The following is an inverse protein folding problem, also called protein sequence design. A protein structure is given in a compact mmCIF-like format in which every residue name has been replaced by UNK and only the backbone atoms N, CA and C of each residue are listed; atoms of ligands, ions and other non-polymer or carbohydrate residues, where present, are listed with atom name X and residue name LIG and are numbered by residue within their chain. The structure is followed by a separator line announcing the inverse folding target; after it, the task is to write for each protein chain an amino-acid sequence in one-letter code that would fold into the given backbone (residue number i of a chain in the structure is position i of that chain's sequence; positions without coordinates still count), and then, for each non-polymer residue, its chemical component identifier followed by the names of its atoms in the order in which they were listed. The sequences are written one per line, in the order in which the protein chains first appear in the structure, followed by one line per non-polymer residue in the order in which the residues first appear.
data_IF_838763327365
#
_entry.id   IF_838763327365
#
_cell.length_a   1.000
_cell.length_b   1.000
_cell.length_c   1.000
_cell.angle_alpha   90.00
_cell.angle_beta   90.00
_cell.angle_gamma   90.00
#
_symmetry.space_group_name_H-M   'P 1'
#
loop_
_entity.id
_entity.type
_entity.pdbx_description
1 polymer ?
#
# COMPACT_ATOMS: atom_id res chain seq x y z
N UNK A 1 29.60 -2.96 -10.20
CA UNK A 1 29.34 -1.41 -9.44
C UNK A 1 28.51 -0.18 -9.75
N UNK A 2 28.57 -0.07 -11.07
CA UNK A 2 27.62 1.19 -11.22
C UNK A 2 26.06 0.27 -11.02
N UNK A 3 25.85 -0.75 -11.22
CA UNK A 3 24.02 -0.75 -11.04
C UNK A 3 23.93 -0.97 -9.17
N UNK A 4 25.22 -1.40 -8.64
CA UNK A 4 24.93 -0.67 -7.08
C UNK A 4 24.77 0.76 -6.56
N UNK A 5 25.41 1.38 -7.06
CA UNK A 5 25.17 2.75 -6.51
C UNK A 5 23.70 3.24 -7.37
N UNK A 6 23.25 3.19 -8.56
CA UNK A 6 21.96 3.26 -9.01
C UNK A 6 21.10 2.67 -8.27
N UNK A 7 21.11 1.82 -7.65
CA UNK A 7 20.00 0.91 -7.07
C UNK A 7 19.99 2.08 -5.38
N UNK A 8 21.29 1.77 -4.95
CA UNK A 8 21.12 2.51 -3.83
C UNK A 8 20.55 4.12 -3.12
N UNK A 9 21.19 5.28 -5.05
CA UNK A 9 20.61 6.48 -5.50
C UNK A 9 19.24 6.42 -5.85
N UNK A 10 18.56 5.84 -5.99
CA UNK A 10 17.44 4.94 -6.63
C UNK A 10 16.53 5.49 -5.43
N UNK A 11 17.52 4.21 -4.09
CA UNK A 11 16.06 3.68 -3.15
C UNK A 11 16.01 4.99 -1.83
N UNK A 12 17.13 5.88 -2.08
CA UNK A 12 17.57 6.55 -1.53
C UNK A 12 16.42 8.27 -2.27
N UNK A 13 16.51 8.33 -2.86
CA UNK A 13 15.46 9.23 -3.46
C UNK A 13 14.30 8.70 -3.37
N UNK A 14 13.87 7.56 -3.76
CA UNK A 14 12.47 6.91 -3.28
C UNK A 14 11.98 7.41 -1.95
N UNK A 15 12.38 6.99 -0.73
CA UNK A 15 12.27 7.34 0.15
C UNK A 15 12.45 8.97 0.83
N UNK A 16 13.21 9.26 0.46
CA UNK A 16 13.25 10.75 0.37
C UNK A 16 12.27 11.34 0.07
N UNK A 17 11.65 11.50 -0.86
CA UNK A 17 10.23 11.06 -2.16
C UNK A 17 8.57 11.63 -1.02
N UNK A 18 9.21 10.17 -0.65
CA UNK A 18 7.59 9.36 0.47
C UNK A 18 7.36 9.92 1.54
N UNK A 19 8.89 10.01 2.37
CA UNK A 19 9.26 10.66 3.79
C UNK A 19 8.47 12.70 3.44
N UNK A 20 9.55 12.90 2.34
CA UNK A 20 8.64 14.07 2.19
C UNK A 20 7.43 14.50 1.66
N UNK A 21 6.89 13.61 0.87
CA UNK A 21 5.35 13.56 0.68
C UNK A 21 4.37 13.50 1.98
N UNK A 22 5.08 12.73 2.57
CA UNK A 22 3.77 12.51 3.83
C UNK A 22 3.88 13.04 4.54
N UNK A 23 5.21 14.03 5.22
CA UNK A 23 5.68 14.92 6.10
C UNK A 23 5.39 16.69 5.82
N UNK A 24 5.87 17.06 4.50
CA UNK A 24 5.62 18.60 4.72
C UNK A 24 4.76 19.03 3.81
N UNK A 25 3.56 18.30 3.00
CA UNK A 25 2.16 19.21 2.45
C UNK A 25 1.66 18.45 2.04
N UNK A 26 -0.05 18.67 2.71
CA UNK A 26 -1.19 17.89 1.75
C UNK A 26 -1.18 17.65 0.44
N UNK A 27 -0.87 18.86 -0.24
CA UNK A 27 -1.05 18.85 -2.02
C UNK A 27 0.10 17.89 -2.23
N UNK A 28 1.17 17.75 -1.72
CA UNK A 28 2.29 17.22 -2.05
C UNK A 28 2.10 15.81 -1.91
N UNK A 29 1.20 15.59 -1.11
CA UNK A 29 1.27 13.94 -0.33
C UNK A 29 -0.40 13.76 -1.48
N UNK A 30 -1.09 14.23 -1.84
CA UNK A 30 -1.96 13.88 -3.25
C UNK A 30 -1.32 13.75 -4.27
N UNK A 31 -0.33 14.50 -4.90
CA UNK A 31 0.32 14.55 -5.75
C UNK A 31 0.88 13.13 -6.01
N UNK A 32 2.24 12.46 -5.23
CA UNK A 32 3.02 11.78 -4.78
C UNK A 32 2.45 10.56 -4.86
N UNK A 33 1.56 10.23 -3.82
CA UNK A 33 0.37 9.20 -3.53
C UNK A 33 -0.36 9.18 -4.68
N UNK A 34 -1.09 10.17 -5.39
CA UNK A 34 -2.02 9.76 -6.06
C UNK A 34 -1.21 9.48 -7.75
N UNK A 35 0.12 9.37 -8.00
CA UNK A 35 0.58 9.05 -8.97
C UNK A 35 1.01 7.57 -8.73
N UNK A 36 1.47 6.99 -7.30
CA UNK A 36 1.71 5.85 -7.05
C UNK A 36 0.44 4.94 -6.86
N UNK A 37 -0.63 5.47 -7.07
CA UNK A 37 -1.63 4.50 -6.80
C UNK A 37 -1.93 4.48 -8.51
N UNK A 38 -1.99 5.18 -9.14
CA UNK A 38 -2.55 4.91 -11.12
C UNK A 38 -0.91 4.02 -11.14
N UNK A 39 0.28 4.47 -10.44
CA UNK A 39 1.51 3.31 -11.41
C UNK A 39 1.02 2.11 -10.81
N UNK A 40 0.54 1.54 -9.44
CA UNK A 40 0.32 0.43 -8.98
C UNK A 40 -0.74 -0.23 -9.48
N UNK A 41 -1.88 0.39 -9.87
CA UNK A 41 -3.05 -0.26 -10.77
C UNK A 41 -2.49 -0.48 -12.28
N UNK A 42 -1.50 0.68 -12.68
CA UNK A 42 -0.94 0.39 -14.29
C UNK A 42 -0.33 -0.51 -14.34
N UNK A 43 0.37 -1.15 -13.19
CA UNK A 43 0.78 -2.87 -13.15
C UNK A 43 0.06 -3.64 -12.85
N UNK A 44 -0.59 -3.58 -11.52
CA UNK A 44 -2.31 -4.64 -11.34
C UNK A 44 -2.26 -5.40 -12.64
N UNK A 45 -3.28 -3.98 -13.23
CA UNK A 45 -4.10 -4.52 -14.19
C UNK A 45 -3.08 -4.90 -15.55
N UNK A 46 -1.57 -4.63 -15.87
CA UNK A 46 -0.71 -5.23 -16.73
C UNK A 46 -0.21 -6.77 -16.39
N UNK A 47 -0.11 -7.35 -14.88
CA UNK A 47 -0.03 -8.17 -14.26
C UNK A 47 -1.43 -9.33 -15.19
N UNK A 48 -2.46 -9.07 -14.61
CA UNK A 48 -3.53 -9.39 -14.73
C UNK A 48 -3.92 -9.34 -15.90
N UNK A 49 -3.84 -8.69 -17.06
CA UNK A 49 -4.10 -8.79 -18.87
C UNK A 49 -3.09 -10.38 -19.23
N UNK A 50 -2.57 -10.90 -18.18
CA UNK A 50 -1.78 -12.16 -19.13
C UNK A 50 -2.63 -13.40 -18.57
N UNK A 51 -3.85 -13.04 -17.18
CA UNK A 51 -4.80 -14.26 -16.89
C UNK A 51 -6.06 -14.17 -18.08
N UNK A 52 -6.64 -15.22 -18.48
CA UNK A 52 -7.40 -16.34 -18.97
C UNK A 52 -7.97 -14.83 -19.98
N UNK A 53 -7.61 -14.43 -20.75
CA UNK A 53 -8.27 -13.73 -22.03
C UNK A 53 -8.64 -12.08 -20.77
N UNK A 54 -8.30 -11.69 -20.14
CA UNK A 54 -8.94 -10.47 -19.20
C UNK A 54 -8.30 -9.61 -20.36
N UNK A 55 -9.98 -8.65 -20.76
CA UNK A 55 -9.78 -7.58 -21.30
C UNK A 55 -9.79 -6.36 -20.66
N UNK A 56 -9.19 -5.64 -19.29
CA UNK A 56 -9.50 -4.97 -18.57
C UNK A 56 -8.67 -3.86 -19.52
N UNK A 57 -9.59 -2.78 -19.08
CA UNK A 57 -9.18 -1.48 -19.78
C UNK A 57 -8.58 -0.46 -18.72
N UNK A 58 -7.24 -0.52 -18.85
CA UNK A 58 -5.74 -0.70 -17.82
C UNK A 58 -5.74 0.77 -17.69
N UNK A 59 -5.48 1.67 -19.04
CA UNK A 59 -5.57 3.04 -18.49
C UNK A 59 -6.81 3.88 -17.65
N UNK A 60 -8.24 3.58 -17.74
CA UNK A 60 -9.64 4.04 -17.15
C UNK A 60 -9.49 3.46 -15.84
N UNK A 61 -9.01 2.29 -16.07
CA UNK A 61 -9.11 1.67 -14.55
C UNK A 61 -7.82 2.10 -13.55
N UNK A 62 -6.46 2.27 -14.21
CA UNK A 62 -6.11 3.30 -13.63
C UNK A 62 -6.21 4.62 -13.21
N UNK A 63 -6.59 5.30 -13.84
CA UNK A 63 -7.32 6.45 -13.90
C UNK A 63 -8.65 6.62 -12.89
N UNK A 64 -9.35 6.44 -12.91
CA UNK A 64 -10.63 5.82 -11.66
C UNK A 64 -9.95 5.70 -10.25
N UNK A 65 -8.60 4.55 -10.40
CA UNK A 65 -8.11 4.87 -8.96
C UNK A 65 -7.59 5.56 -8.06
N UNK A 66 -6.82 6.50 -9.01
CA UNK A 66 -6.19 7.42 -8.72
C UNK A 66 -6.67 8.63 -8.40
N UNK A 67 -8.12 8.81 -9.38
CA UNK A 67 -9.17 9.76 -8.88
C UNK A 67 -9.77 9.01 -7.69
N UNK A 68 -10.21 7.69 -7.40
CA UNK A 68 -10.39 7.73 -5.83
C UNK A 68 -9.50 8.39 -4.47
N UNK A 69 -8.49 8.00 -4.72
CA UNK A 69 -7.29 8.54 -4.00
C UNK A 69 -7.28 10.02 -3.22
N UNK A 70 -7.72 10.73 -5.29
CA UNK A 70 -8.20 12.18 -5.21
C UNK A 70 -9.23 12.69 -4.08
N UNK A 71 -10.08 11.83 -4.59
CA UNK A 71 -11.65 12.07 -4.16
C UNK A 71 -11.97 12.36 -2.53
N UNK A 72 -10.97 10.74 -1.86
CA UNK A 72 -11.06 10.88 -0.91
C UNK A 72 -10.07 11.61 -0.06
N UNK A 73 -8.84 12.35 -0.79
CA UNK A 73 -8.37 13.43 -0.20
C UNK A 73 -9.11 14.45 0.13
N UNK A 74 -9.78 15.23 -1.01
CA UNK A 74 -10.44 16.19 -0.97
C UNK A 74 -11.59 16.28 0.33
N UNK A 75 -11.86 14.78 0.59
CA UNK A 75 -12.67 14.51 1.32
C UNK A 75 -12.84 14.75 3.06
N UNK A 76 -11.70 14.11 3.25
CA UNK A 76 -10.75 14.04 3.86
C UNK A 76 -10.34 15.06 4.84
N UNK A 77 -9.73 15.64 4.26
CA UNK A 77 -10.08 17.24 4.37
C UNK A 77 -10.40 18.35 4.10
N UNK A 78 -11.74 17.43 4.48
CA UNK A 78 -13.32 19.02 4.24
C UNK A 78 -13.09 19.61 3.39
N UNK A 79 -12.00 19.88 2.43
CA UNK A 79 -12.47 20.71 1.15
C UNK A 79 -13.63 20.35 0.27
N UNK A 80 -14.44 19.18 0.15
CA UNK A 80 -15.47 19.02 -0.79
C UNK A 80 -16.46 17.99 -0.10
N UNK A 81 -17.67 18.00 -0.36
CA UNK A 81 -18.30 17.34 0.06
C UNK A 81 -18.54 15.81 -0.66
N UNK A 82 -19.41 14.84 -0.32
CA UNK A 82 -19.39 13.50 -0.25
C UNK A 82 -19.69 13.09 -1.99
N UNK A 83 -20.39 14.25 -2.35
CA UNK A 83 -20.54 14.58 -4.16
C UNK A 83 -19.21 14.15 -4.81
N UNK A 84 -18.20 14.41 -4.18
CA UNK A 84 -16.64 14.35 -5.06
C UNK A 84 -16.75 12.74 -5.13
N UNK A 85 -17.71 11.71 -4.82
CA UNK A 85 -17.34 10.08 -5.39
C UNK A 85 -18.18 10.09 -6.62
N UNK A 86 -19.41 10.94 -7.01
CA UNK A 86 -20.24 10.41 -8.07
C UNK A 86 -19.99 10.20 -9.12
N UNK A 87 -18.32 10.95 -9.54
CA UNK A 87 -17.57 10.67 -10.62
C UNK A 87 -17.30 9.11 -10.85
N UNK A 88 -16.65 8.40 -9.35
CA UNK A 88 -16.18 7.30 -9.35
C UNK A 88 -17.19 6.81 -9.52
N UNK A 89 -18.28 6.57 -9.27
CA UNK A 89 -19.74 5.67 -9.11
C UNK A 89 -20.09 5.63 -10.71
N UNK A 90 -19.88 6.66 -11.46
CA UNK A 90 -19.74 6.62 -12.69
C UNK A 90 -18.44 5.79 -13.29
N UNK A 91 -17.59 6.11 -13.13
CA UNK A 91 -16.57 5.08 -14.04
C UNK A 91 -16.79 3.61 -13.13
N UNK A 92 -17.18 3.20 -12.24
CA UNK A 92 -17.84 1.65 -11.87
C UNK A 92 -19.00 1.50 -13.35
N UNK A 93 -19.79 1.87 -13.63
CA UNK A 93 -21.03 1.68 -14.13
C UNK A 93 -20.55 2.25 -15.22
N UNK A 94 -19.61 2.94 -15.94
CA UNK A 94 -18.92 2.80 -16.98
C UNK A 94 -18.33 1.36 -17.39
N UNK A 95 -17.61 0.75 -16.38
CA UNK A 95 -16.92 -0.33 -16.71
C UNK A 95 -17.78 -1.53 -16.49
N UNK A 96 -18.73 -1.39 -15.87
CA UNK A 96 -20.10 -2.41 -16.02
C UNK A 96 -20.72 -2.88 -17.85
N UNK A 97 -21.14 -1.62 -17.90
CA UNK A 97 -21.59 -1.41 -19.56
C UNK A 97 -20.28 -1.67 -20.60
N UNK A 98 -19.38 -0.99 -20.60
CA UNK A 98 -18.36 -1.13 -21.57
C UNK A 98 -18.40 -2.80 -22.03
N UNK A 99 -18.25 -3.78 -21.12
CA UNK A 99 -18.40 -5.07 -21.09
C UNK A 99 -19.69 -5.45 -22.19
N UNK A 100 -21.29 -4.77 -22.12
CA UNK A 100 -21.75 -4.85 -23.17
C UNK A 100 -21.68 -5.27 -24.86
N UNK A 101 -20.67 -4.53 -25.10
CA UNK A 101 -20.16 -4.18 -26.17
C UNK A 101 -18.78 -4.90 -26.70
N UNK A 102 -18.10 -5.78 -25.24
CA UNK A 102 -17.17 -6.65 -25.76
C UNK A 102 -17.91 -8.02 -26.12
N UNK A 103 -17.62 -8.68 -26.89
CA UNK A 103 -17.98 -9.63 -27.54
C UNK A 103 -16.95 -11.06 -27.35
N UNK A 104 -15.41 -10.59 -27.03
CA UNK A 104 -14.77 -11.48 -27.00
C UNK A 104 -14.25 -11.54 -25.64
N UNK A 105 -15.23 -10.85 -24.36
CA UNK A 105 -14.89 -10.82 -23.21
C UNK A 105 -15.37 -11.80 -22.16
N UNK A 106 -14.41 -11.95 -20.84
CA UNK A 106 -15.52 -12.58 -19.58
C UNK A 106 -15.69 -11.53 -19.08
N UNK A 107 -16.96 -10.66 -18.86
CA UNK A 107 -17.54 -9.64 -18.22
C UNK A 107 -17.40 -9.80 -16.83
N UNK A 108 -17.68 -11.07 -16.28
CA UNK A 108 -17.40 -11.48 -14.79
C UNK A 108 -16.11 -11.24 -14.00
N UNK A 109 -15.37 -12.13 -15.04
CA UNK A 109 -13.64 -11.95 -14.83
C UNK A 109 -13.22 -10.54 -14.94
N UNK A 110 -13.37 -9.80 -15.82
CA UNK A 110 -13.27 -8.46 -15.64
C UNK A 110 -13.69 -7.79 -15.36
N UNK A 111 -14.59 -7.99 -14.43
CA UNK A 111 -15.42 -7.00 -13.18
C UNK A 111 -14.35 -7.42 -12.33
N UNK A 112 -14.98 -8.32 -11.67
CA UNK A 112 -13.82 -8.78 -10.48
C UNK A 112 -12.47 -8.45 -10.55
N UNK A 113 -11.65 -8.48 -11.49
CA UNK A 113 -10.49 -8.32 -11.36
C UNK A 113 -10.00 -6.80 -11.55
N UNK A 114 -11.37 -6.15 -12.38
CA UNK A 114 -11.06 -4.53 -11.82
C UNK A 114 -11.47 -3.60 -10.65
N UNK A 115 -12.36 -4.22 -10.09
CA UNK A 115 -12.48 -4.05 -8.55
C UNK A 115 -12.15 -4.83 -7.59
N UNK A 116 -11.39 -5.93 -7.58
CA UNK A 116 -10.12 -6.49 -6.95
C UNK A 116 -8.75 -5.69 -7.17
N UNK A 117 -8.73 -4.69 -8.18
CA UNK A 117 -7.30 -3.67 -8.44
C UNK A 117 -8.13 -2.70 -7.79
N UNK A 118 -8.88 -2.25 -7.76
CA UNK A 118 -9.16 -1.06 -7.29
C UNK A 118 -9.43 -1.02 -5.60
N UNK A 119 -10.42 -1.94 -5.38
CA UNK A 119 -10.10 -2.41 -3.78
C UNK A 119 -8.42 -2.47 -3.02
N UNK A 120 -7.44 -3.70 -3.55
CA UNK A 120 -6.38 -3.70 -2.91
C UNK A 120 -5.30 -2.72 -3.10
N UNK A 121 -5.37 -2.03 -4.53
CA UNK A 121 -4.24 -0.81 -4.50
C UNK A 121 -5.19 0.35 -4.48
N UNK A 122 -6.17 1.06 -4.50
CA UNK A 122 -6.89 2.39 -4.36
C UNK A 122 -7.14 2.88 -3.21
N UNK A 123 -8.43 1.38 -2.86
CA UNK A 123 -8.49 1.63 -1.75
C UNK A 123 -7.65 1.44 -0.48
N UNK A 124 -6.57 0.11 -0.51
CA UNK A 124 -5.90 0.55 0.37
C UNK A 124 -5.07 2.30 0.45
N UNK A 125 -4.31 2.99 -0.66
CA UNK A 125 -3.55 4.02 -0.88
C UNK A 125 -4.70 5.30 -0.18
N UNK A 126 -5.86 4.98 -0.82
CA UNK A 126 -7.00 6.08 -0.07
C UNK A 126 -7.77 6.58 1.15
N UNK A 127 -7.05 5.17 2.06
CA UNK A 127 -7.12 5.24 3.38
C UNK A 127 -6.01 5.75 3.84
N UNK A 128 -4.67 5.95 3.62
CA UNK A 128 -4.01 7.38 3.98
C UNK A 128 -4.30 8.46 4.28
N UNK A 129 -5.22 8.96 3.58
CA UNK A 129 -5.97 10.31 3.15
C UNK A 129 -6.69 10.19 4.46
N UNK A 130 -7.13 9.40 5.20
CA UNK A 130 -8.29 9.08 6.70
C UNK A 130 -7.04 9.37 7.77
N UNK A 131 -6.02 8.63 7.92
CA UNK A 131 -5.07 8.32 8.36
C UNK A 131 -4.60 9.77 8.63
N UNK A 132 -3.75 10.24 7.95
CA UNK A 132 -3.44 11.91 8.16
C UNK A 132 -4.18 12.66 8.30
N UNK A 133 -5.56 12.52 8.01
CA UNK A 133 -6.00 14.41 8.33
C UNK A 133 -7.18 13.89 9.37
N UNK A 134 -6.58 14.63 10.61
CA UNK A 134 -7.43 14.32 11.74
C UNK A 134 -8.28 15.65 12.08
N UNK A 135 -9.80 15.33 12.44
CA UNK A 135 -10.40 16.81 12.94
C UNK A 135 -9.98 17.05 14.15
N UNK A 136 -9.51 18.47 14.36
CA UNK A 136 -8.99 19.22 15.14
C UNK A 136 -10.14 20.08 16.30
N UNK A 137 -11.13 20.66 15.74
CA UNK A 137 -12.33 21.38 15.81
C UNK A 137 -13.20 21.15 15.19
N UNK A 138 -14.70 21.55 15.49
CA UNK A 138 -15.72 21.45 14.18
C UNK A 138 -15.66 22.55 13.08
N UNK A 139 -14.91 22.10 11.94
CA UNK A 139 -14.80 22.90 10.78
C UNK A 139 -13.46 22.58 10.46
N UNK A 140 -12.18 22.47 11.01
CA UNK A 140 -10.95 22.22 11.40
C UNK A 140 -9.94 20.94 11.16
N UNK A 141 -9.43 21.04 10.00
CA UNK A 141 -8.73 19.38 9.69
C UNK A 141 -7.19 19.50 9.83
N UNK A 142 -6.51 18.52 10.57
CA UNK A 142 -5.35 18.65 10.55
C UNK A 142 -4.92 17.92 10.56
N UNK A 143 -3.55 17.92 9.10
CA UNK A 143 -2.37 16.86 8.47
C UNK A 143 -1.62 16.28 9.63
N UNK A 144 -1.82 15.02 10.17
CA UNK A 144 -0.89 14.52 11.26
C UNK A 144 -0.27 13.07 10.44
N UNK A 145 0.75 13.82 9.72
CA UNK A 145 1.81 12.32 9.59
C UNK A 145 2.34 11.49 10.11
N UNK A 146 2.47 11.46 11.49
CA UNK A 146 2.73 10.40 12.02
C UNK A 146 2.55 8.82 11.84
N UNK A 147 1.36 8.58 11.91
CA UNK A 147 0.89 7.05 11.35
C UNK A 147 0.90 7.02 10.84
N UNK A 148 0.62 7.55 9.61
CA UNK A 148 1.31 7.33 7.99
C UNK A 148 2.90 6.80 7.87
N UNK A 149 3.91 7.87 8.33
CA UNK A 149 5.05 7.41 8.79
C UNK A 149 5.79 6.37 9.26
N UNK A 150 4.87 5.92 10.16
CA UNK A 150 5.23 4.98 11.64
C UNK A 150 4.70 3.18 10.38
N UNK A 151 3.74 3.96 9.73
CA UNK A 151 3.30 2.89 8.65
C UNK A 151 4.74 1.99 7.94
N UNK A 152 5.63 3.08 7.29
CA UNK A 152 5.94 2.75 6.10
C UNK A 152 7.50 2.92 6.79
N UNK A 153 7.94 3.02 8.21
CA UNK A 153 8.87 3.09 8.58
C UNK A 153 8.90 1.62 9.80
N UNK A 154 7.63 0.93 9.75
CA UNK A 154 7.52 -0.29 10.35
C UNK A 154 8.01 -1.50 9.64
N UNK A 155 7.49 -0.80 8.23
CA UNK A 155 6.98 -1.63 7.23
C UNK A 155 8.62 -2.33 6.84
N UNK A 156 9.60 -1.24 6.72
CA UNK A 156 11.33 -0.77 6.15
C UNK A 156 11.82 -1.82 7.30
N UNK A 157 11.74 -1.65 8.53
CA UNK A 157 12.34 -2.20 9.69
C UNK A 157 12.50 -3.45 9.65
N UNK A 158 10.68 -3.71 9.12
CA UNK A 158 10.58 -5.19 9.34
C UNK A 158 10.80 -6.02 8.53
N UNK A 159 11.25 -5.56 7.23
CA UNK A 159 11.87 -5.92 6.05
C UNK A 159 13.49 -6.59 6.32
N UNK A 160 13.88 -5.66 7.04
CA UNK A 160 15.25 -5.30 7.21
C UNK A 160 15.79 -6.40 8.14
N UNK A 161 14.74 -6.54 9.69
CA UNK A 161 14.66 -7.21 10.70
C UNK A 161 14.47 -8.59 10.00
N UNK A 162 13.37 -8.82 9.44
CA UNK A 162 13.11 -10.57 8.67
C UNK A 162 14.37 -11.00 7.82
N UNK A 163 14.98 -9.98 7.07
CA UNK A 163 16.03 -10.23 6.59
C UNK A 163 17.57 -10.33 7.07
N UNK A 164 17.55 -10.01 7.94
CA UNK A 164 18.77 -10.00 9.10
C UNK A 164 18.76 -11.23 9.90
N UNK A 165 17.55 -11.47 10.52
CA UNK A 165 17.10 -12.79 11.44
C UNK A 165 17.19 -13.82 10.78
N UNK A 166 16.56 -13.82 10.01
CA UNK A 166 16.26 -14.55 8.48
C UNK A 166 17.20 -15.48 7.75
N UNK A 167 17.86 -14.52 7.13
CA UNK A 167 19.94 -14.92 6.78
C UNK A 167 20.30 -15.97 7.57
N UNK A 168 20.47 -15.54 8.86
CA UNK A 168 21.45 -15.90 9.81
C UNK A 168 21.26 -16.99 10.63
N UNK A 169 19.51 -17.28 10.90
CA UNK A 169 19.31 -18.13 11.79
C UNK A 169 17.56 -18.70 11.55
N UNK A 170 17.04 -18.57 9.39
CA UNK A 170 15.84 -18.90 9.38
C UNK A 170 16.31 -20.91 9.17
N UNK A 171 15.44 -21.68 9.88
CA UNK A 171 15.41 -22.85 9.77
C UNK A 171 14.30 -23.35 9.35
N UNK A 172 12.88 -22.77 9.84
CA UNK A 172 12.19 -23.37 9.39
C UNK A 172 11.04 -22.28 8.46
N UNK A 173 10.67 -23.02 7.41
CA UNK A 173 10.10 -22.01 6.65
C UNK A 173 8.68 -21.69 6.46
N UNK A 174 8.33 -20.44 6.39
CA UNK A 174 6.84 -19.67 6.39
C UNK A 174 6.39 -19.82 4.90
N UNK A 175 5.24 -20.44 4.69
CA UNK A 175 4.62 -20.47 3.41
C UNK A 175 5.69 -21.20 1.73
N UNK A 176 6.54 -22.21 2.49
CA UNK A 176 7.28 -22.09 1.27
C UNK A 176 6.84 -22.51 -0.22
N UNK A 177 5.34 -22.95 -0.70
CA UNK A 177 5.38 -23.05 -1.44
C UNK A 177 4.57 -21.85 -2.46
N UNK A 178 5.04 -20.67 -1.60
CA UNK A 178 5.10 -19.06 -2.07
C UNK A 178 6.42 -18.54 -1.83
N UNK A 179 7.05 -18.82 -0.87
CA UNK A 179 7.99 -17.90 -1.10
C UNK A 179 9.58 -19.06 -0.01
N UNK A 180 10.54 -19.45 -0.70
CA UNK A 180 10.97 -20.24 -0.12
C UNK A 180 12.18 -19.60 0.78
N UNK A 181 12.13 -18.56 1.01
CA UNK A 181 13.52 -17.18 1.76
C UNK A 181 12.76 -16.51 2.34
N UNK A 182 11.67 -17.26 3.25
CA UNK A 182 11.04 -16.65 4.50
C UNK A 182 10.79 -17.70 5.63
N UNK A 183 11.36 -17.18 6.48
CA UNK A 183 11.01 -18.08 7.89
C UNK A 183 10.51 -17.88 8.68
N UNK A 184 10.42 -18.59 10.02
CA UNK A 184 9.81 -17.86 11.24
C UNK A 184 10.26 -17.27 11.94
N UNK A 185 11.93 -17.83 12.25
CA UNK A 185 12.67 -16.85 13.11
C UNK A 185 12.91 -15.36 12.22
N UNK A 186 13.15 -15.27 10.80
CA UNK A 186 13.17 -14.02 10.24
C UNK A 186 11.56 -13.04 10.68
N UNK A 187 10.48 -13.92 10.61
CA UNK A 187 9.60 -13.03 10.93
C UNK A 187 9.13 -12.71 12.72
N UNK A 188 9.73 -13.51 13.60
CA UNK A 188 9.88 -12.97 15.11
C UNK A 188 11.20 -11.50 15.46
N UNK A 189 12.17 -11.90 13.99
CA UNK A 189 13.15 -11.12 14.60
C UNK A 189 12.49 -9.47 13.54
N UNK A 190 11.93 -9.64 12.22
CA UNK A 190 11.33 -8.46 12.04
C UNK A 190 10.75 -7.94 12.93
N UNK A 191 9.35 -8.68 13.48
CA UNK A 191 8.49 -8.28 14.74
C UNK A 191 9.32 -7.85 15.54
N UNK A 192 10.49 -8.30 16.45
CA UNK A 192 11.35 -7.96 17.53
C UNK A 192 11.62 -6.25 17.36
N UNK A 193 12.31 -6.20 16.06
CA UNK A 193 13.15 -4.71 15.61
C UNK A 193 11.38 -3.36 15.43
N UNK A 194 10.56 -4.00 15.18
CA UNK A 194 9.68 -3.38 15.13
C UNK A 194 8.96 -2.41 16.23
N UNK A 195 8.88 -3.97 16.89
CA UNK A 195 8.54 -3.30 18.48
C UNK A 195 9.38 -2.60 19.00
N UNK A 196 10.77 -2.56 19.13
CA UNK A 196 11.80 -1.75 19.72
C UNK A 196 11.14 -0.40 18.94
N UNK A 197 11.75 -0.41 17.50
CA UNK A 197 10.92 0.85 16.87
C UNK A 197 9.90 1.97 17.71
N UNK A 198 9.32 0.87 17.40
CA UNK A 198 7.34 1.49 18.28
C UNK A 198 7.63 2.27 19.38
N UNK A 199 8.78 1.90 20.01
CA UNK A 199 8.44 3.15 21.09
C UNK A 199 9.30 3.92 21.59
N UNK A 200 10.61 3.70 20.12
CA UNK A 200 10.80 5.19 19.66
C UNK A 200 9.73 6.69 19.35
N UNK A 201 9.19 6.13 18.88
CA UNK A 201 8.04 6.22 18.37
C UNK A 201 7.03 7.24 19.16
N UNK A 202 7.19 6.09 20.63
CA UNK A 202 5.86 6.48 21.76
C UNK A 202 6.41 7.87 22.30
N UNK A 203 7.92 7.35 22.22
CA UNK A 203 8.63 8.71 22.86
C UNK A 203 9.04 10.04 22.20
N UNK A 204 8.71 9.92 21.23
CA UNK A 204 8.68 10.98 20.61
C UNK A 204 6.97 11.66 20.45
N UNK A 205 5.76 10.98 20.47
CA UNK A 205 4.61 10.85 20.28
C UNK A 205 3.48 10.78 22.28
N UNK A 206 4.27 11.59 22.77
CA UNK A 206 3.51 11.02 24.36
C UNK A 206 2.25 11.55 24.46
N UNK A 207 1.61 11.79 23.60
CA UNK A 207 0.19 11.91 23.22
C UNK A 207 -0.39 10.54 23.47
N UNK A 208 -0.07 9.77 22.50
CA UNK A 208 -0.50 8.00 22.44
C UNK A 208 0.31 6.77 23.20
N UNK A 209 -0.62 6.30 24.09
CA UNK A 209 0.38 5.60 25.05
C UNK A 209 1.23 4.62 24.31
N UNK A 210 2.28 4.09 25.02
CA UNK A 210 2.99 3.36 24.46
C UNK A 210 2.89 1.55 24.23
N UNK A 211 1.49 1.52 24.97
CA UNK A 211 1.11 0.23 24.38
C UNK A 211 0.40 0.00 23.28
N UNK A 212 -0.33 1.26 22.37
CA UNK A 212 -1.20 1.59 21.58
C UNK A 212 -0.09 1.46 20.47
N UNK A 213 1.25 1.96 20.61
CA UNK A 213 2.00 1.53 19.34
C UNK A 213 2.48 0.53 19.72
N UNK A 214 2.49 -0.78 20.47
CA UNK A 214 3.00 -2.04 20.74
C UNK A 214 2.02 -2.29 19.59
N UNK A 215 1.06 -2.26 19.66
CA UNK A 215 -0.10 -2.97 18.98
C UNK A 215 0.06 -2.48 17.58
N UNK A 216 -0.37 -1.22 17.24
CA UNK A 216 -0.12 -0.74 16.02
C UNK A 216 1.19 -1.33 15.23
N UNK A 217 2.23 -1.61 15.89
CA UNK A 217 3.45 -2.35 15.43
C UNK A 217 3.27 -3.54 15.13
N UNK A 218 2.59 -4.46 16.22
CA UNK A 218 1.92 -5.83 16.15
C UNK A 218 1.20 -6.10 14.80
N UNK A 219 0.26 -5.16 14.09
CA UNK A 219 -0.87 -5.13 13.28
C UNK A 219 -0.12 -5.05 12.53
N UNK A 220 1.12 -3.76 11.78
CA UNK A 220 1.70 -3.64 10.92
C UNK A 220 2.44 -4.61 10.52
N UNK A 221 3.38 -5.48 11.29
CA UNK A 221 4.12 -6.62 11.13
C UNK A 221 3.41 -7.50 10.59
N UNK A 222 1.81 -8.14 11.27
CA UNK A 222 1.51 -9.41 10.80
C UNK A 222 0.49 -9.15 9.14
N UNK A 223 -0.07 -7.95 9.30
CA UNK A 223 -0.89 -7.63 8.02
C UNK A 223 0.23 -6.69 6.88
N UNK A 224 1.38 -6.46 6.95
CA UNK A 224 2.46 -6.30 6.02
C UNK A 224 2.96 -7.68 5.51
N UNK A 225 2.86 -8.30 5.98
CA UNK A 225 4.16 -9.96 5.84
C UNK A 225 3.08 -10.83 4.88
N UNK A 226 1.59 -10.71 5.85
CA UNK A 226 0.73 -11.12 4.96
C UNK A 226 0.35 -10.64 3.03
N UNK A 227 0.47 -9.52 3.30
CA UNK A 227 0.44 -8.32 1.51
C UNK A 227 1.69 -8.91 0.80
N UNK A 228 2.67 -8.84 1.50
CA UNK A 228 3.91 -9.59 0.55
C UNK A 228 3.42 -11.17 0.10
N UNK A 229 2.97 -11.78 1.16
CA UNK A 229 3.21 -13.16 0.50
C UNK A 229 1.76 -13.14 -0.56
N UNK A 230 0.64 -12.69 -0.16
CA UNK A 230 -0.24 -11.89 -1.07
C UNK A 230 -0.38 -11.87 -2.60
N UNK A 231 1.06 -10.86 -2.47
CA UNK A 231 1.21 -10.35 -3.69
C UNK A 231 2.18 -11.57 -4.47
N UNK A 232 3.04 -12.25 -3.92
CA UNK A 232 3.90 -13.14 -4.36
C UNK A 232 3.17 -13.93 -4.62
N UNK A 233 2.23 -14.69 -4.03
CA UNK A 233 0.96 -15.30 -4.54
C UNK A 233 0.61 -15.63 -5.91
N UNK A 234 0.37 -14.06 -6.14
CA UNK A 234 -0.67 -13.63 -7.54
C UNK A 234 0.54 -13.90 -8.61
N UNK A 235 1.87 -12.98 -8.08
CA UNK A 235 2.91 -13.16 -8.79
C UNK A 235 3.03 -14.57 -9.90
N UNK A 236 2.88 -16.02 -8.63
CA UNK A 236 3.05 -17.52 -9.12
C UNK A 236 2.00 -18.08 -9.88
N UNK A 237 1.24 -17.41 -9.38
CA UNK A 237 -0.21 -17.94 -10.26
C UNK A 237 -0.51 -17.41 -11.54
N UNK A 238 0.19 -16.07 -11.60
CA UNK A 238 0.50 -15.46 -13.05
C UNK A 238 1.52 -16.04 -13.68
N UNK A 239 2.60 -16.82 -13.24
CA UNK A 239 3.73 -17.06 -13.96
C UNK A 239 5.08 -16.24 -13.67
N UNK A 240 4.61 -15.22 -13.26
CA UNK A 240 5.70 -13.92 -13.36
C UNK A 240 6.53 -13.91 -11.94
N UNK A 241 7.62 -12.67 -11.66
CA UNK A 241 8.51 -12.96 -10.76
C UNK A 241 8.27 -11.11 -10.21
N UNK A 242 8.39 -10.49 -10.94
CA UNK A 242 8.20 -8.96 -10.59
C UNK A 242 6.99 -8.52 -11.51
N UNK A 243 6.71 -7.43 -10.58
CA UNK A 243 4.96 -6.64 -11.41
C UNK A 243 5.54 -6.34 -12.19
N UNK A 244 6.84 -5.18 -12.74
CA UNK A 244 6.97 -4.36 -13.64
C UNK A 244 7.88 -3.81 -13.68
N UNK A 245 8.50 -3.03 -14.44
CA UNK A 245 9.75 -1.93 -14.88
C UNK A 245 10.01 -1.20 -14.56
N UNK A 246 8.63 -0.22 -13.92
CA UNK A 246 8.53 1.27 -13.99
C UNK A 246 9.71 2.20 -13.08
N UNK A 247 10.41 1.56 -12.09
CA UNK A 247 11.45 1.75 -11.35
C UNK A 247 12.72 1.43 -11.82
N UNK A 248 14.18 2.12 -12.43
CA UNK A 248 15.00 1.36 -12.99
C UNK A 248 16.02 0.60 -11.77
N UNK A 249 15.71 -0.62 -12.10
CA UNK A 249 16.87 -0.68 -10.92
C UNK A 249 15.91 -2.06 -9.54
N UNK A 250 14.84 -1.31 -9.29
CA UNK A 250 13.97 -1.71 -8.37
C UNK A 250 12.89 -2.64 -8.49
N UNK A 251 12.52 -3.08 -9.52
CA UNK A 251 11.34 -3.99 -10.68
C UNK A 251 10.22 -3.04 -10.44
N UNK A 252 9.12 -3.19 -9.97
CA UNK A 252 7.87 -2.68 -10.52
C UNK A 252 7.54 -1.48 -9.44
N UNK A 253 6.26 -0.53 -9.28
CA UNK A 253 5.68 0.25 -8.12
C UNK A 253 5.29 -0.73 -6.77
N UNK A 254 4.65 -1.83 -7.81
CA UNK A 254 3.53 -2.11 -7.29
C UNK A 254 4.50 -3.33 -5.69
N UNK A 255 5.20 -4.24 -6.75
CA UNK A 255 6.45 -4.93 -5.60
C UNK A 255 7.16 -4.06 -4.57
N UNK A 256 6.89 -2.74 -4.78
CA UNK A 256 7.78 -1.83 -4.00
C UNK A 256 6.37 -1.88 -2.61
N UNK A 257 5.26 -2.06 -2.80
CA UNK A 257 4.36 -1.77 -1.54
C UNK A 257 3.20 -3.26 -1.24
N UNK A 258 3.84 -3.85 -1.64
CA UNK A 258 3.51 -5.12 -1.46
C UNK A 258 3.01 -5.34 -0.22
N UNK A 259 3.71 -4.98 1.15
CA UNK A 259 3.63 -5.24 2.18
C UNK A 259 2.93 -4.16 3.23
N UNK A 260 2.36 -2.91 1.84
CA UNK A 260 2.37 -1.57 2.65
C UNK A 260 0.61 -2.05 1.91
N UNK A 261 0.31 -2.47 1.05
CA UNK A 261 -1.40 -2.89 0.72
C UNK A 261 -2.42 -3.81 1.55
N UNK A 262 -1.78 -4.25 2.71
CA UNK A 262 -2.29 -4.68 3.65
C UNK A 262 -2.34 -4.00 4.74
N UNK A 263 -1.22 -3.72 4.90
CA UNK A 263 -0.58 -2.60 6.57
C UNK A 263 -1.78 -0.97 6.65
N UNK A 264 -1.29 -0.74 5.62
CA UNK A 264 -2.76 0.23 5.88
C UNK A 264 -4.06 0.14 6.29
N UNK A 265 -4.96 -1.03 5.13
CA UNK A 265 -6.06 -1.07 6.14
C UNK A 265 -6.26 -1.42 7.37
N UNK A 266 -5.12 -2.39 7.93
CA UNK A 266 -5.06 -2.77 9.13
C UNK A 266 -4.78 -1.81 10.04
N UNK A 267 -4.06 -1.00 9.31
CA UNK A 267 -3.35 0.22 10.79
C UNK A 267 -4.70 1.41 11.19
N UNK A 268 -5.34 1.65 9.66
CA UNK A 268 -6.62 2.41 9.72
C UNK A 268 -7.23 2.00 10.66
N UNK A 269 -7.97 0.76 10.76
CA UNK A 269 -8.70 -0.10 11.22
C UNK A 269 -8.35 -0.14 12.90
N UNK A 270 -7.06 -0.27 13.13
CA UNK A 270 -6.82 -0.38 14.57
C UNK A 270 -6.45 1.21 15.25
N UNK A 271 -6.11 1.93 14.20
CA UNK A 271 -5.92 3.38 14.82
C UNK A 271 -7.43 4.30 14.99
N UNK A 272 -8.42 3.63 14.40
CA UNK A 272 -9.98 4.00 14.38
C UNK A 272 -10.22 3.38 15.78
N UNK A 273 -10.21 1.73 16.09
CA UNK A 273 -10.58 1.35 17.59
C UNK A 273 -10.03 1.66 18.54
N UNK A 274 -8.59 2.00 18.59
CA UNK A 274 -7.84 2.26 19.55
C UNK A 274 -7.20 3.59 20.15
N UNK A 275 -7.06 4.26 18.64
CA UNK A 275 -6.17 6.07 18.91
C UNK A 275 -7.10 6.88 19.22
N UNK A 276 -8.24 6.58 17.94
CA UNK A 276 -9.03 8.01 18.08
C UNK A 276 -10.74 8.01 18.15
N UNK A 277 -10.72 6.72 19.04
CA UNK A 277 -12.23 6.29 20.30
C UNK A 277 -11.79 7.01 21.58
#
# INVERSE_FOLDING_TARGET
MKNLITRALTGIIFVAVLVGAIYFHSYYFLTVFGLITGLSLWEFYGLVKHYENAAIKRFVSSLGGAYLFAATFGYANGLIGGNIFLPYLLFLMYTMITELYDKASNPINNWALTLFGQIYCAGSFSLLNFITSVPNTPGEIVHIPYFALAIFVFVWVNDTGAYLVGSMLGKRRFFEHISNKKSWEGFYGGLAFVLITSQIFAWFMPATNWYTWLGLAGTIVVFGTWGDLIESLMKRTLGVKDSGHVLPGHGGMLDRFDSVMMAIPAAYIYIELFIRN
#
